data_IF_990646677470
#
_entry.id   IF_990646677470
#
_cell.length_a   1.000
_cell.length_b   1.000
_cell.length_c   1.000
_cell.angle_alpha   90.00
_cell.angle_beta   90.00
_cell.angle_gamma   90.00
#
_symmetry.space_group_name_H-M   'P 1'
#
loop_
_entity.id
_entity.type
_entity.pdbx_description
1 polymer ?
#
# COMPACT_ATOMS: atom_id res chain seq x y z
N UNK A 1 17.59 -1.52 -29.65
CA UNK A 1 17.75 -0.77 -28.52
C UNK A 1 18.13 -2.43 -27.44
N UNK A 2 19.30 -2.42 -26.95
CA UNK A 2 19.42 -3.40 -25.83
C UNK A 2 19.11 -2.54 -24.96
N UNK A 3 18.89 -3.31 -23.69
CA UNK A 3 18.41 -2.52 -22.45
C UNK A 3 19.19 -3.78 -21.66
N UNK A 4 20.04 -3.20 -21.09
CA UNK A 4 21.36 -3.91 -20.25
C UNK A 4 20.61 -3.79 -18.54
N UNK A 5 19.59 -2.88 -18.09
CA UNK A 5 18.84 -3.33 -16.82
C UNK A 5 17.52 -2.34 -16.92
N UNK A 6 16.66 -3.21 -15.93
CA UNK A 6 15.86 -3.03 -15.72
C UNK A 6 15.64 -2.60 -13.43
N UNK A 7 14.98 -1.44 -13.38
CA UNK A 7 14.54 -1.20 -11.48
C UNK A 7 13.11 -1.30 -11.59
N UNK A 8 12.95 -1.79 -10.83
CA UNK A 8 11.37 -2.03 -10.58
C UNK A 8 11.34 -1.12 -8.99
N UNK A 9 10.49 -0.10 -8.91
CA UNK A 9 9.89 0.05 -7.85
C UNK A 9 8.62 -0.64 -7.66
N UNK A 10 8.47 -1.45 -6.46
CA UNK A 10 7.86 -2.48 -6.21
C UNK A 10 6.42 -1.95 -5.48
N UNK A 11 6.84 -1.13 -4.62
CA UNK A 11 5.36 -0.27 -4.26
C UNK A 11 5.00 0.75 -4.31
N UNK A 12 3.28 -0.13 -4.47
CA UNK A 12 2.45 1.21 -5.15
C UNK A 12 3.01 1.12 -6.75
N UNK A 13 3.83 0.57 -7.27
CA UNK A 13 3.45 0.72 -9.10
C UNK A 13 3.88 -0.65 -9.49
N UNK A 14 4.04 -1.77 -8.89
CA UNK A 14 3.99 -3.33 -10.03
C UNK A 14 2.92 -4.12 -9.05
N UNK A 15 3.13 -3.84 -7.48
CA UNK A 15 2.27 -4.09 -6.74
C UNK A 15 0.56 -3.27 -6.06
N UNK A 16 -0.24 -4.02 -5.93
CA UNK A 16 -1.00 -3.46 -4.89
C UNK A 16 -0.53 -3.67 -3.41
N UNK A 17 -0.26 -2.53 -2.86
CA UNK A 17 0.18 -2.99 -1.28
C UNK A 17 -0.60 -2.70 -0.06
N UNK A 18 -1.54 -2.23 -0.99
CA UNK A 18 -3.15 -1.46 0.22
C UNK A 18 -3.35 -2.34 0.83
N UNK A 19 -3.64 -3.47 0.60
CA UNK A 19 -4.21 -4.48 1.86
C UNK A 19 -3.02 -4.71 2.47
N UNK A 20 -1.83 -4.91 2.29
CA UNK A 20 -0.94 -5.75 3.24
C UNK A 20 -0.92 -4.30 4.41
N UNK A 21 -0.25 -3.28 3.85
CA UNK A 21 -0.83 -1.39 4.66
C UNK A 21 -2.26 -1.72 5.66
N UNK A 22 -3.16 -1.78 5.08
CA UNK A 22 -4.27 -1.99 5.82
C UNK A 22 -4.33 -2.88 7.38
N UNK A 23 -3.40 -4.13 6.86
CA UNK A 23 -3.02 -5.07 7.81
C UNK A 23 -2.40 -5.16 9.03
N UNK A 24 -1.46 -4.58 8.96
CA UNK A 24 -0.31 -4.08 9.44
C UNK A 24 -0.89 -2.66 10.39
N UNK A 25 -1.39 -2.13 9.77
CA UNK A 25 -2.17 -0.65 10.30
C UNK A 25 -3.23 -1.25 12.01
N UNK A 26 -3.96 -2.63 10.92
CA UNK A 26 -4.93 -3.17 11.98
C UNK A 26 -4.27 -3.89 13.48
N UNK A 27 -3.06 -4.78 13.06
CA UNK A 27 -2.01 -4.95 13.86
C UNK A 27 -1.92 -4.13 14.88
N UNK A 28 -1.24 -2.96 14.31
CA UNK A 28 -0.62 -2.02 15.31
C UNK A 28 -1.35 -1.50 16.03
N UNK A 29 -2.74 -1.07 15.99
CA UNK A 29 -3.88 -0.31 16.25
C UNK A 29 -4.51 -1.55 17.61
N UNK A 30 -4.42 -2.52 17.21
CA UNK A 30 -4.77 -3.47 18.35
C UNK A 30 -3.74 -3.41 19.51
N UNK A 31 -2.00 -4.21 18.94
CA UNK A 31 -1.17 -4.35 19.93
C UNK A 31 -0.92 -2.49 20.80
N UNK A 32 -1.59 -1.36 20.07
CA UNK A 32 -1.25 -0.35 21.16
C UNK A 32 -2.62 0.24 21.45
N UNK A 33 -3.74 -1.21 21.75
CA UNK A 33 -4.92 -0.95 22.17
C UNK A 33 -6.03 0.69 22.19
N UNK A 34 -5.58 0.58 20.64
CA UNK A 34 -6.22 2.02 20.18
C UNK A 34 -7.56 1.12 19.45
N UNK A 35 -8.48 2.93 19.07
CA UNK A 35 -9.85 2.32 18.15
C UNK A 35 -9.61 1.57 16.82
N UNK A 36 -9.72 0.83 16.47
CA UNK A 36 -9.90 0.53 14.71
C UNK A 36 -10.46 1.48 14.05
N UNK A 37 -9.62 1.71 12.86
CA UNK A 37 -9.64 2.59 11.63
C UNK A 37 -10.79 2.07 11.00
N UNK A 38 -11.84 2.52 10.21
CA UNK A 38 -12.68 2.26 9.25
C UNK A 38 -11.89 1.60 8.04
N UNK A 39 -11.48 0.68 7.54
CA UNK A 39 -10.98 0.44 6.28
C UNK A 39 -11.20 1.47 4.89
N UNK A 40 -12.30 1.71 4.74
CA UNK A 40 -12.24 2.41 3.17
C UNK A 40 -11.73 3.71 3.82
N UNK A 41 -11.19 4.56 4.82
CA UNK A 41 -10.88 5.84 5.03
C UNK A 41 -9.31 5.31 5.38
N UNK A 42 -8.85 3.96 5.86
CA UNK A 42 -7.50 4.11 5.75
C UNK A 42 -6.97 3.40 4.43
N UNK A 43 -7.88 3.01 3.59
CA UNK A 43 -7.41 2.68 1.59
C UNK A 43 -7.32 4.16 1.23
N UNK A 44 -8.04 4.89 1.57
CA UNK A 44 -7.92 6.64 0.61
C UNK A 44 -6.76 7.05 1.11
N UNK A 45 -5.79 6.96 2.39
CA UNK A 45 -4.62 7.21 2.77
C UNK A 45 -3.58 6.69 2.28
N UNK A 46 -3.34 5.20 1.67
CA UNK A 46 -2.74 4.72 0.62
C UNK A 46 -3.05 4.62 -0.52
N UNK A 47 -1.76 5.03 -0.99
CA UNK A 47 -1.58 5.59 -2.67
C UNK A 47 -1.78 4.79 -3.29
N UNK A 48 -2.86 5.31 -4.23
CA UNK A 48 -3.60 4.49 -5.92
C UNK A 48 -2.61 3.48 -6.69
N UNK A 49 -0.72 3.81 -6.27
CA UNK A 49 0.01 3.88 -6.91
C UNK A 49 -0.22 4.25 -8.79
N UNK A 50 1.03 2.72 -9.40
CA UNK A 50 0.43 3.10 -10.94
C UNK A 50 -0.85 3.07 -11.57
N UNK A 51 -1.81 2.37 -10.64
CA UNK A 51 -3.08 2.28 -11.10
C UNK A 51 -3.77 3.64 -11.15
N UNK A 52 -3.39 4.18 -10.38
CA UNK A 52 -4.21 5.69 -10.25
C UNK A 52 -3.43 6.69 -11.40
N UNK A 53 -2.10 6.35 -11.99
CA UNK A 53 -1.89 6.87 -13.63
C UNK A 53 -2.57 6.38 -14.54
N UNK A 54 -3.56 5.07 -14.54
CA UNK A 54 -4.42 5.15 -15.84
C UNK A 54 -6.07 5.34 -15.92
#
# INVERSE_FOLDING_TARGET
MNIETVLFDLDGTLADTAPDMLAALSSLLREENRRPVDPTVARSCVSRGAVGLL
#
